data_IF_009950765991
#
_entry.id   IF_009950765991
#
_cell.length_a   1.000
_cell.length_b   1.000
_cell.length_c   1.000
_cell.angle_alpha   90.00
_cell.angle_beta   90.00
_cell.angle_gamma   90.00
#
_symmetry.space_group_name_H-M   'P 1'
#
loop_
_entity.id
_entity.type
_entity.pdbx_description
1 polymer ?
#
# COMPACT_ATOMS: atom_id res chain seq x y z
N UNK A 1 -21.10 3.35 -29.89
CA UNK A 1 -20.19 3.56 -28.35
C UNK A 1 -19.33 1.64 -28.51
N UNK A 2 -18.02 2.47 -28.44
CA UNK A 2 -16.85 1.33 -28.09
C UNK A 2 -16.87 1.01 -26.86
N UNK A 3 -16.85 0.04 -26.22
CA UNK A 3 -16.20 -0.86 -25.59
C UNK A 3 -14.58 -1.03 -25.43
N UNK A 4 -14.75 -0.31 -24.23
CA UNK A 4 -13.25 -0.54 -23.46
C UNK A 4 -12.16 -1.89 -23.07
N UNK A 5 -13.59 -2.18 -22.36
CA UNK A 5 -13.43 -3.52 -21.88
C UNK A 5 -14.71 -4.59 -21.92
N UNK A 6 -14.43 -5.74 -21.39
CA UNK A 6 -15.75 -6.71 -21.49
C UNK A 6 -15.30 -8.11 -20.45
N UNK A 7 -15.91 -7.63 -19.25
CA UNK A 7 -16.17 -8.68 -18.19
C UNK A 7 -17.50 -9.65 -17.93
N UNK A 8 -16.98 -10.99 -17.64
CA UNK A 8 -18.31 -11.47 -17.30
C UNK A 8 -18.46 -10.75 -15.49
N UNK A 9 -19.52 -10.95 -15.40
CA UNK A 9 -20.46 -10.54 -13.27
C UNK A 9 -19.29 -11.14 -13.00
N UNK A 10 -19.20 -12.46 -13.12
CA UNK A 10 -18.00 -13.23 -11.71
C UNK A 10 -17.02 -13.12 -11.97
N UNK A 11 -16.22 -12.06 -12.83
CA UNK A 11 -14.55 -12.23 -13.15
C UNK A 11 -14.97 -10.90 -12.21
N UNK A 12 -15.82 -9.95 -12.74
CA UNK A 12 -15.77 -8.73 -11.77
C UNK A 12 -16.46 -8.81 -10.05
N UNK A 13 -16.72 -9.92 -9.59
CA UNK A 13 -17.28 -10.09 -8.27
C UNK A 13 -15.60 -11.00 -7.97
N UNK A 14 -15.10 -11.32 -8.56
CA UNK A 14 -13.95 -12.09 -7.91
C UNK A 14 -12.98 -10.64 -8.10
N UNK A 15 -12.73 -10.38 -8.97
CA UNK A 15 -11.55 -8.79 -8.63
C UNK A 15 -11.62 -7.72 -7.44
N UNK A 16 -13.40 -7.36 -7.17
CA UNK A 16 -13.66 -7.01 -6.33
C UNK A 16 -13.76 -7.44 -4.51
N UNK A 17 -13.75 -8.94 -4.65
CA UNK A 17 -13.04 -9.61 -3.56
C UNK A 17 -11.82 -9.64 -3.28
N UNK A 18 -11.20 -9.59 -4.63
CA UNK A 18 -9.54 -9.50 -4.48
C UNK A 18 -8.95 -8.07 -3.99
N UNK A 19 -9.61 -6.99 -4.05
CA UNK A 19 -9.62 -5.83 -3.51
C UNK A 19 -9.84 -5.42 -2.34
N UNK A 20 -10.96 -5.98 -1.69
CA UNK A 20 -11.09 -6.36 -0.61
C UNK A 20 -9.85 -6.53 0.40
N UNK A 21 -9.80 -8.20 0.16
CA UNK A 21 -8.75 -9.27 0.67
C UNK A 21 -7.94 -8.41 0.77
N UNK A 22 -6.72 -7.66 -0.55
CA UNK A 22 -5.65 -7.21 -0.53
C UNK A 22 -5.51 -5.64 0.23
N UNK A 23 -6.39 -4.76 0.02
CA UNK A 23 -6.47 -3.62 -0.02
C UNK A 23 -7.15 -3.34 1.59
N UNK A 24 -8.48 -3.52 1.69
CA UNK A 24 -8.92 -3.55 3.06
C UNK A 24 -8.81 -3.86 3.76
N UNK A 25 -8.30 -5.38 4.03
CA UNK A 25 -7.66 -6.24 4.89
C UNK A 25 -5.93 -6.08 5.11
N UNK A 26 -5.39 -5.74 4.44
CA UNK A 26 -3.91 -6.11 4.12
C UNK A 26 -3.32 -5.01 4.00
N UNK A 27 -3.76 -3.96 3.70
CA UNK A 27 -3.45 -2.41 3.22
C UNK A 27 -2.46 -2.81 2.06
N UNK A 28 -2.38 -3.50 1.06
CA UNK A 28 -1.61 -3.35 0.15
C UNK A 28 -2.59 -2.58 -1.10
N UNK A 29 -2.11 -2.00 -1.89
CA UNK A 29 -2.73 -1.68 -2.77
C UNK A 29 -2.52 -2.43 -4.52
N UNK A 30 -3.30 -2.57 -5.26
CA UNK A 30 -3.20 -3.22 -5.87
C UNK A 30 -2.33 -2.88 -7.36
N UNK A 31 -2.69 -3.84 -8.46
CA UNK A 31 -1.50 -3.14 -9.47
C UNK A 31 -2.45 -2.27 -10.43
N UNK A 32 -2.47 -1.01 -10.99
CA UNK A 32 -3.21 0.22 -11.05
C UNK A 32 -2.59 0.23 -12.06
N UNK A 33 -1.91 -0.41 -13.20
CA UNK A 33 -0.98 -0.50 -14.76
C UNK A 33 -2.22 -0.21 -15.76
N UNK A 34 -3.00 -1.12 -15.60
CA UNK A 34 -4.35 -0.92 -16.50
C UNK A 34 -5.25 -0.12 -16.01
N UNK A 35 -5.64 0.51 -17.26
CA UNK A 35 -7.11 1.42 -17.43
C UNK A 35 -8.01 1.41 -16.59
N UNK A 36 -8.29 0.03 -17.08
CA UNK A 36 -9.89 -0.52 -16.47
C UNK A 36 -9.46 -1.11 -14.95
N UNK A 37 -8.35 -1.23 -14.12
CA UNK A 37 -7.93 -1.42 -12.92
C UNK A 37 -7.99 -0.08 -12.28
N UNK A 38 -7.80 0.68 -12.65
CA UNK A 38 -7.74 1.78 -12.06
C UNK A 38 -9.18 2.54 -12.05
N UNK A 39 -9.88 2.51 -12.67
CA UNK A 39 -10.86 2.67 -12.84
C UNK A 39 -11.79 2.23 -11.98
N UNK A 40 -11.86 0.53 -11.70
CA UNK A 40 -12.68 -0.28 -10.94
C UNK A 40 -12.31 -0.38 -9.54
N UNK A 41 -10.69 0.08 -9.37
CA UNK A 41 -10.42 0.02 -7.92
C UNK A 41 -10.60 1.20 -7.15
N UNK A 42 -10.82 2.34 -7.80
CA UNK A 42 -11.11 4.07 -7.69
C UNK A 42 -13.09 3.71 -7.45
N UNK A 43 -13.79 3.18 -7.96
CA UNK A 43 -15.47 3.12 -8.08
C UNK A 43 -15.34 1.97 -6.41
N UNK A 44 -14.78 1.03 -6.20
CA UNK A 44 -14.86 -0.28 -5.23
C UNK A 44 -14.60 1.12 -4.29
N UNK A 45 -13.14 1.90 -4.03
CA UNK A 45 -12.99 2.77 -2.87
C UNK A 45 -14.03 3.80 -2.73
N UNK A 46 -14.55 4.16 -3.66
CA UNK A 46 -15.93 5.25 -3.38
C UNK A 46 -17.10 4.55 -2.76
N UNK A 47 -17.05 3.43 -2.58
CA UNK A 47 -17.96 2.45 -1.87
C UNK A 47 -17.62 2.09 -0.33
N UNK A 48 -16.39 2.11 -0.56
CA UNK A 48 -15.85 1.61 1.28
C UNK A 48 -16.73 2.58 2.24
N UNK A 49 -16.74 2.20 3.26
CA UNK A 49 -17.48 2.96 4.60
C UNK A 49 -16.75 3.50 5.01
N UNK A 50 -17.70 4.79 5.65
CA UNK A 50 -16.76 6.28 6.30
C UNK A 50 -15.98 5.71 7.16
N UNK A 51 -15.78 4.65 7.91
CA UNK A 51 -15.09 4.01 9.40
C UNK A 51 -14.04 3.56 8.34
N UNK A 52 -14.17 3.19 7.39
CA UNK A 52 -12.54 3.01 7.36
C UNK A 52 -11.23 4.21 7.03
N UNK A 53 -12.24 5.35 6.84
CA UNK A 53 -10.77 6.46 6.92
C UNK A 53 -11.17 7.38 8.18
N UNK A 54 -10.23 7.69 9.00
CA UNK A 54 -9.07 7.88 8.16
C UNK A 54 -7.96 6.48 8.48
N UNK A 55 -7.30 5.72 7.68
CA UNK A 55 -6.80 4.53 7.74
C UNK A 55 -5.71 4.95 8.64
N UNK A 56 -5.95 3.28 9.09
CA UNK A 56 -4.84 3.51 10.91
C UNK A 56 -3.71 2.89 10.11
N UNK A 57 -2.55 3.12 10.63
CA UNK A 57 -1.34 1.99 10.47
C UNK A 57 -1.19 1.58 11.73
N UNK A 58 -0.47 0.27 11.19
CA UNK A 58 0.11 -0.31 12.10
C UNK A 58 1.81 0.20 12.28
N UNK A 59 2.28 0.50 13.97
CA UNK A 59 3.04 1.34 14.48
C UNK A 59 3.95 -0.04 15.28
N UNK A 60 4.98 0.13 14.82
CA UNK A 60 5.83 -1.12 15.39
C UNK A 60 6.47 -0.06 15.98
N UNK A 61 7.09 -0.21 17.34
CA UNK A 61 8.33 0.04 18.45
C UNK A 61 9.12 -0.70 19.33
N UNK A 62 10.48 -0.29 18.90
CA UNK A 62 11.35 -0.96 19.72
C UNK A 62 12.07 0.13 20.67
N UNK A 63 13.52 -0.53 20.94
CA UNK A 63 14.67 0.67 21.86
C UNK A 63 15.06 1.21 20.86
N UNK A 64 15.07 1.39 19.61
CA UNK A 64 15.58 2.36 18.34
C UNK A 64 14.77 3.31 17.97
N UNK A 65 13.43 3.58 18.24
CA UNK A 65 12.51 4.01 17.88
C UNK A 65 10.89 3.51 17.23
N UNK A 66 10.39 4.22 16.26
CA UNK A 66 9.20 3.65 15.37
C UNK A 66 9.03 3.95 14.01
N UNK A 67 8.75 2.45 13.16
CA UNK A 67 8.41 2.33 12.42
C UNK A 67 6.83 2.11 12.03
N UNK A 68 7.08 2.73 10.68
CA UNK A 68 5.25 2.53 10.33
C UNK A 68 5.68 2.39 8.44
N UNK A 69 5.05 1.50 7.97
CA UNK A 69 4.91 1.04 6.49
C UNK A 69 3.82 1.58 6.40
N UNK A 70 3.71 2.70 5.71
CA UNK A 70 2.33 3.50 5.04
C UNK A 70 2.03 3.26 4.04
N UNK A 71 2.74 2.75 2.91
CA UNK A 71 2.61 2.39 1.92
C UNK A 71 2.93 0.69 1.24
N UNK A 72 2.01 -0.22 0.96
CA UNK A 72 3.04 -1.45 0.19
C UNK A 72 2.15 -2.03 -1.09
N UNK A 73 2.76 -2.10 -1.92
CA UNK A 73 2.25 -2.32 -3.50
C UNK A 73 2.29 -3.71 -3.33
N UNK A 74 1.32 -4.43 -4.50
CA UNK A 74 1.21 -5.72 -4.88
C UNK A 74 2.93 -5.92 -6.06
N UNK A 75 3.14 -5.15 -6.52
CA UNK A 75 4.43 -4.89 -7.10
C UNK A 75 5.44 -4.63 -6.23
N UNK A 76 6.86 -5.07 -6.27
CA UNK A 76 8.08 -4.56 -5.13
C UNK A 76 8.10 -2.71 -5.17
N UNK A 77 8.04 -2.66 -3.99
CA UNK A 77 7.78 -1.44 -3.61
C UNK A 77 6.61 -1.23 -2.36
N UNK A 78 7.45 -0.56 -1.73
CA UNK A 78 6.94 0.52 -0.22
C UNK A 78 7.23 1.51 0.35
N UNK A 79 6.53 2.46 0.85
CA UNK A 79 6.82 3.69 1.46
C UNK A 79 6.61 3.29 2.98
N UNK A 80 7.59 3.83 3.86
CA UNK A 80 7.46 3.58 5.71
C UNK A 80 7.93 5.19 6.12
N UNK A 81 7.14 5.14 7.54
CA UNK A 81 8.23 6.36 7.88
C UNK A 81 8.98 5.80 9.64
N UNK A 82 9.94 6.09 9.59
CA UNK A 82 10.73 6.00 11.13
C UNK A 82 11.22 7.53 11.54
N UNK A 83 11.42 7.12 12.91
CA UNK A 83 12.16 7.69 13.94
C UNK A 83 13.02 7.16 14.15
N UNK A 84 14.48 7.75 14.63
CA UNK A 84 15.76 7.22 15.67
C UNK A 84 15.78 7.90 16.64
N UNK A 85 15.72 6.93 17.80
CA UNK A 85 16.29 7.77 18.99
C UNK A 85 17.73 8.16 18.51
N UNK A 86 18.20 9.37 19.61
CA UNK A 86 19.78 9.84 19.37
C UNK A 86 20.35 8.74 19.88
N UNK A 87 21.61 8.76 19.32
CA UNK A 87 22.76 8.08 19.33
C UNK A 87 22.46 6.47 18.79
N UNK A 88 21.47 6.16 18.07
CA UNK A 88 21.26 4.46 17.70
C UNK A 88 21.41 4.86 16.26
N UNK A 89 22.17 3.71 15.82
CA UNK A 89 22.31 3.33 14.31
C UNK A 89 21.19 2.54 13.92
N UNK A 90 20.38 2.70 12.72
CA UNK A 90 19.71 1.49 12.04
C UNK A 90 20.11 1.62 10.54
N UNK A 91 19.62 -0.02 10.69
CA UNK A 91 20.61 -0.74 9.33
C UNK A 91 21.55 -1.35 9.43
N UNK A 92 23.26 -0.61 9.37
CA UNK A 92 24.16 -1.72 9.61
C UNK A 92 23.60 -2.84 8.04
N UNK A 93 23.48 -2.54 7.37
CA UNK A 93 23.49 -4.00 6.31
C UNK A 93 23.10 -3.08 4.69
N UNK A 94 23.13 -3.98 4.02
CA UNK A 94 23.09 -3.71 2.22
C UNK A 94 22.22 -4.76 1.63
N UNK A 95 22.06 -3.69 0.62
CA UNK A 95 20.79 -5.07 -0.40
C UNK A 95 21.86 -4.75 -1.98
N UNK A 96 21.66 -6.01 -2.26
CA UNK A 96 21.90 -6.05 -3.46
C UNK A 96 20.91 -6.09 -4.77
N UNK A 97 19.39 -6.54 -4.27
CA UNK A 97 18.51 -6.51 -5.24
C UNK A 97 17.71 -5.43 -5.01
N UNK A 98 17.54 -4.69 -4.15
CA UNK A 98 16.39 -3.44 -4.11
C UNK A 98 17.58 -2.25 -3.98
N UNK A 99 16.73 -1.40 -4.42
CA UNK A 99 16.89 0.47 -4.35
C UNK A 99 15.98 0.91 -3.22
N UNK A 100 17.12 1.60 -1.80
CA UNK A 100 16.54 2.59 -1.14
C UNK A 100 16.68 3.76 -1.23
N UNK A 101 15.63 4.56 -1.19
CA UNK A 101 16.04 5.69 -1.32
C UNK A 101 15.08 6.47 0.73
N UNK A 102 16.14 7.28 1.10
CA UNK A 102 15.76 7.95 2.33
C UNK A 102 16.07 9.10 2.71
N UNK A 103 14.81 9.99 2.84
CA UNK A 103 14.68 11.43 3.25
C UNK A 103 14.26 11.66 4.47
N UNK A 104 15.42 12.67 4.90
CA UNK A 104 15.56 12.80 6.40
C UNK A 104 14.39 14.37 6.46
N UNK A 105 13.63 13.52 6.92
CA UNK A 105 12.63 15.43 7.67
C UNK A 105 12.88 16.78 8.32
N UNK A 106 13.34 15.73 9.96
CA UNK A 106 13.45 16.32 10.51
C UNK A 106 14.61 15.60 11.48
N UNK A 107 15.41 16.50 11.98
CA UNK A 107 16.86 15.62 12.32
C UNK A 107 17.55 17.00 13.17
#
# INVERSE_FOLDING_TARGET
MQYRAKYKVSALLDKLKGYYETYVVKGIFPDLTDWFEVCLFNTFRSYLPKEHFPVKYNKHSDDRGIYVETMKFMSPGQVSFSTTLPRITRGNHFHTRKVERFAVIQG
#
